data_IF_143845278764
#
_entry.id   IF_143845278764
#
_cell.length_a   1.000
_cell.length_b   1.000
_cell.length_c   1.000
_cell.angle_alpha   90.00
_cell.angle_beta   90.00
_cell.angle_gamma   90.00
#
_symmetry.space_group_name_H-M   'P 1'
#
loop_
_entity.id
_entity.type
_entity.pdbx_description
1 polymer ?
#
# COMPACT_ATOMS: atom_id res chain seq x y z
N UNK A 1 1.90 30.70 6.10
CA UNK A 1 0.58 29.64 6.54
C UNK A 1 1.07 28.57 7.02
N UNK A 2 1.00 28.52 8.30
CA UNK A 2 1.38 27.44 9.46
C UNK A 2 0.50 25.90 8.44
N UNK A 3 0.50 25.14 7.81
CA UNK A 3 -0.33 24.20 7.49
C UNK A 3 0.01 22.76 8.52
N UNK A 4 -0.65 22.60 8.98
CA UNK A 4 -0.62 21.32 10.41
C UNK A 4 -0.02 20.01 9.91
N UNK A 5 0.93 19.36 10.51
CA UNK A 5 1.22 18.37 9.63
C UNK A 5 -0.26 17.39 9.61
N UNK A 6 -0.94 17.36 10.71
CA UNK A 6 -2.23 16.98 11.01
C UNK A 6 -3.30 16.96 9.89
N UNK A 7 -3.30 18.20 9.34
CA UNK A 7 -4.30 18.61 8.12
C UNK A 7 -3.79 18.13 6.84
N UNK A 8 -1.96 17.60 6.84
CA UNK A 8 -1.68 16.77 5.27
C UNK A 8 -1.86 15.54 5.61
N UNK A 9 -1.96 15.00 6.63
CA UNK A 9 -1.98 13.64 6.91
C UNK A 9 -3.31 13.24 7.11
N UNK A 10 -4.31 14.38 7.80
CA UNK A 10 -5.70 13.82 7.38
C UNK A 10 -6.29 14.31 6.02
N UNK A 11 -5.56 14.96 5.08
CA UNK A 11 -6.06 15.27 3.57
C UNK A 11 -5.68 13.81 2.74
N UNK A 12 -4.47 13.35 3.59
CA UNK A 12 -3.68 11.82 2.30
C UNK A 12 -4.07 10.74 3.04
N UNK A 13 -5.05 10.80 4.21
CA UNK A 13 -6.03 9.53 4.54
C UNK A 13 -7.52 9.70 3.84
N UNK A 14 -7.50 11.31 3.76
CA UNK A 14 -9.47 11.57 3.42
C UNK A 14 -9.35 11.55 1.61
N UNK A 15 -8.71 11.66 0.83
CA UNK A 15 -8.56 11.42 -0.13
C UNK A 15 -8.63 10.42 -0.90
N UNK A 16 -10.15 10.07 -1.39
CA UNK A 16 -10.49 9.46 -2.32
C UNK A 16 -10.01 8.46 -3.37
N UNK A 17 -7.84 8.91 -3.20
CA UNK A 17 -7.55 7.75 -3.87
C UNK A 17 -6.81 6.68 -3.01
N UNK A 18 -7.19 6.31 -1.79
CA UNK A 18 -6.98 5.28 -0.41
C UNK A 18 -7.69 4.05 -0.98
N UNK A 19 -9.16 4.37 -1.00
CA UNK A 19 -10.08 3.45 -1.23
C UNK A 19 -10.17 2.63 -2.46
N UNK A 20 -9.49 3.72 -3.84
CA UNK A 20 -9.60 3.14 -5.01
C UNK A 20 -8.15 2.67 -5.06
N UNK A 21 -6.96 2.74 -4.43
CA UNK A 21 -5.45 1.91 -4.73
C UNK A 21 -6.13 0.58 -3.46
N UNK A 22 -7.07 0.00 -2.29
CA UNK A 22 -7.36 -0.83 -1.97
C UNK A 22 -6.88 -2.53 -2.86
N UNK A 23 -8.07 -2.27 -3.86
CA UNK A 23 -7.20 -3.21 -4.88
C UNK A 23 -5.92 -3.43 -5.42
N UNK A 24 -5.13 -2.37 -5.70
CA UNK A 24 -3.85 -2.48 -6.26
C UNK A 24 -3.40 -2.98 -5.25
N UNK A 25 -3.31 -2.76 -4.30
CA UNK A 25 -2.42 -3.15 -2.74
C UNK A 25 -2.74 -4.79 -2.16
N UNK A 26 -3.71 -5.21 -3.07
CA UNK A 26 -3.88 -6.54 -2.80
C UNK A 26 -3.26 -7.50 -3.86
N UNK A 27 -3.18 -6.76 -5.17
CA UNK A 27 -2.50 -7.21 -6.60
C UNK A 27 -1.06 -6.92 -6.38
N UNK A 28 -0.68 -6.06 -5.72
CA UNK A 28 0.98 -6.09 -5.26
C UNK A 28 1.68 -6.63 -5.05
N UNK A 29 0.50 -7.31 -3.04
CA UNK A 29 1.16 -8.14 -2.40
C UNK A 29 1.00 -9.57 -3.03
N UNK A 30 -0.04 -9.65 -4.30
CA UNK A 30 -0.16 -11.35 -4.65
C UNK A 30 0.89 -11.25 -5.58
N UNK A 31 1.50 -10.11 -6.31
CA UNK A 31 2.30 -10.47 -7.67
C UNK A 31 3.79 -10.12 -6.65
N UNK A 32 4.14 -10.18 -5.45
CA UNK A 32 5.14 -9.75 -4.55
C UNK A 32 5.22 -11.24 -3.97
N UNK A 33 4.31 -11.71 -3.64
CA UNK A 33 4.61 -13.26 -2.93
C UNK A 33 4.85 -14.34 -3.92
N UNK A 34 4.27 -13.98 -5.52
CA UNK A 34 4.87 -14.98 -6.53
C UNK A 34 6.09 -14.82 -7.18
N UNK A 35 6.93 -13.73 -5.88
CA UNK A 35 7.97 -13.45 -6.64
C UNK A 35 7.94 -12.55 -8.41
N UNK A 36 6.76 -12.11 -8.90
CA UNK A 36 6.85 -11.20 -9.92
C UNK A 36 7.31 -10.03 -10.45
N UNK A 37 7.09 -9.51 -8.78
CA UNK A 37 7.12 -7.86 -8.60
C UNK A 37 8.18 -7.77 -7.34
N UNK A 38 9.75 -7.49 -8.10
CA UNK A 38 10.89 -7.31 -7.54
C UNK A 38 10.51 -5.77 -5.92
N UNK A 39 10.07 -6.50 -4.83
CA UNK A 39 9.84 -5.63 -3.91
C UNK A 39 10.79 -6.23 -2.17
N UNK A 40 11.22 -5.32 -2.28
CA UNK A 40 11.86 -5.73 -0.37
C UNK A 40 10.55 -6.00 0.49
N UNK A 41 10.50 -7.32 1.18
CA UNK A 41 10.00 -7.42 2.26
C UNK A 41 9.39 -6.84 3.25
N UNK A 42 10.83 -6.11 3.87
CA UNK A 42 10.30 -4.92 4.79
C UNK A 42 9.33 -3.86 4.19
N UNK A 43 9.63 -3.37 3.41
CA UNK A 43 8.58 -2.17 2.53
C UNK A 43 7.41 -2.75 2.59
N UNK A 44 7.12 -3.71 2.37
CA UNK A 44 5.34 -4.69 2.18
C UNK A 44 4.98 -4.67 3.58
N UNK A 45 5.74 -5.46 4.69
CA UNK A 45 5.38 -5.91 5.45
C UNK A 45 5.38 -4.84 6.84
N UNK A 46 6.23 -4.10 6.99
CA UNK A 46 5.90 -2.92 7.73
C UNK A 46 4.46 -2.33 7.91
N UNK A 47 4.33 -1.77 6.50
CA UNK A 47 3.54 -0.90 6.52
C UNK A 47 2.13 -2.08 6.61
N UNK A 48 1.74 -3.30 6.22
CA UNK A 48 1.23 -4.39 6.46
C UNK A 48 0.82 -4.31 7.61
N UNK A 49 1.63 -4.61 8.20
CA UNK A 49 1.73 -4.67 10.07
C UNK A 49 0.83 -3.76 10.70
N UNK A 50 1.57 -2.32 10.21
CA UNK A 50 0.74 -0.91 10.81
C UNK A 50 -1.03 -1.59 10.40
N UNK A 51 -1.59 -1.57 9.12
CA UNK A 51 -2.96 -1.89 8.90
C UNK A 51 -3.52 -2.94 9.32
N UNK A 52 -2.66 -4.06 9.71
CA UNK A 52 -3.00 -5.38 10.38
C UNK A 52 -3.52 -5.55 12.05
N UNK A 53 -2.56 -4.57 12.46
CA UNK A 53 -3.05 -4.01 13.59
C UNK A 53 -4.07 -3.40 14.03
N UNK A 54 -4.54 -2.87 13.29
CA UNK A 54 -6.56 -2.16 13.31
C UNK A 54 -7.20 -2.71 12.80
N UNK A 55 -6.99 -4.00 12.02
CA UNK A 55 -8.18 -4.52 12.01
C UNK A 55 -8.25 -6.05 13.17
N UNK A 56 -7.11 -6.46 13.42
CA UNK A 56 -7.12 -7.46 14.95
C UNK A 56 -6.37 -6.39 15.88
N UNK A 57 -6.64 -5.60 16.64
CA UNK A 57 -6.33 -4.70 18.08
C UNK A 57 -7.09 -6.30 19.28
N UNK A 58 -7.95 -6.82 19.25
CA UNK A 58 -9.18 -7.32 19.36
C UNK A 58 -8.66 -9.01 19.88
N UNK A 59 -8.02 -9.55 19.05
CA UNK A 59 -7.84 -10.64 19.34
C UNK A 59 -6.22 -11.31 20.26
N UNK A 60 -5.70 -10.19 20.75
CA UNK A 60 -4.48 -10.83 21.45
C UNK A 60 -4.29 -10.01 22.85
N UNK A 61 -5.72 -9.60 23.06
CA UNK A 61 -5.64 -9.19 24.56
C UNK A 61 -6.77 -9.79 25.23
N UNK A 62 -6.58 -10.97 26.28
CA UNK A 62 -7.01 -11.22 27.12
C UNK A 62 -7.19 -10.19 28.35
N UNK A 63 -8.67 -9.72 28.17
CA UNK A 63 -9.67 -9.33 29.32
C UNK A 63 -8.81 -8.52 30.12
N UNK A 64 -7.91 -7.61 30.07
CA UNK A 64 -7.30 -6.61 31.02
C UNK A 64 -7.13 -5.17 30.56
N UNK A 65 -6.35 -4.63 29.44
CA UNK A 65 -5.62 -3.62 29.21
C UNK A 65 -6.10 -2.59 28.66
N UNK A 66 -7.02 -1.31 29.88
CA UNK A 66 -6.56 -0.03 29.89
C UNK A 66 -7.65 0.97 28.87
N UNK A 67 -8.32 2.34 29.22
CA UNK A 67 -9.43 2.30 28.54
C UNK A 67 -9.38 3.43 27.73
N UNK A 68 -8.25 3.77 27.44
CA UNK A 68 -8.12 5.08 27.28
C UNK A 68 -6.91 5.95 26.46
N UNK A 69 -5.68 5.36 26.32
CA UNK A 69 -4.40 5.52 26.61
C UNK A 69 -3.51 5.24 25.19
N UNK A 70 -4.32 4.37 23.99
CA UNK A 70 -3.96 3.27 23.13
C UNK A 70 -4.22 4.09 21.57
N UNK A 71 -5.47 4.69 21.76
CA UNK A 71 -5.92 5.03 20.50
C UNK A 71 -4.90 6.18 19.62
N UNK A 72 -4.06 7.04 20.42
CA UNK A 72 -3.46 8.00 20.27
C UNK A 72 -1.80 7.86 19.19
N UNK A 73 -1.39 6.74 20.01
CA UNK A 73 -0.02 6.03 19.15
C UNK A 73 -0.50 5.17 17.47
N UNK A 74 -1.65 4.28 17.74
CA UNK A 74 -2.14 3.94 16.64
C UNK A 74 -2.55 5.09 15.53
N UNK A 75 -2.62 6.35 15.76
CA UNK A 75 -3.14 7.36 14.71
C UNK A 75 -1.94 7.51 14.03
N UNK A 76 -0.92 8.03 15.23
CA UNK A 76 0.63 8.19 14.86
C UNK A 76 1.00 7.50 14.02
N UNK A 77 1.43 6.05 14.44
CA UNK A 77 1.67 4.68 13.26
C UNK A 77 0.93 4.82 11.97
N UNK A 78 -0.69 5.26 11.88
CA UNK A 78 -1.24 5.00 10.84
C UNK A 78 -0.91 6.13 9.76
N UNK A 79 -0.53 7.95 10.46
CA UNK A 79 -0.30 8.51 9.23
C UNK A 79 1.18 8.63 8.58
N UNK A 80 1.81 7.76 9.58
CA UNK A 80 3.44 7.30 8.78
C UNK A 80 3.57 6.22 8.15
N UNK A 81 2.39 4.97 8.36
CA UNK A 81 2.52 3.83 7.03
C UNK A 81 2.03 3.88 5.95
N UNK A 82 0.83 4.29 5.98
CA UNK A 82 -0.38 4.90 4.82
C UNK A 82 0.43 5.56 3.56
N UNK A 83 0.82 6.65 3.87
CA UNK A 83 2.13 7.75 2.98
C UNK A 83 2.80 6.49 2.47
N UNK A 84 3.46 6.13 2.85
CA UNK A 84 4.44 4.46 2.65
C UNK A 84 4.07 3.84 1.90
N UNK A 85 2.69 3.52 2.22
CA UNK A 85 2.14 2.49 1.46
C UNK A 85 1.69 2.72 0.26
N UNK A 86 0.76 3.99 0.36
CA UNK A 86 0.48 4.90 -1.33
C UNK A 86 2.04 5.42 -2.38
N UNK A 87 2.74 4.90 -1.45
CA UNK A 87 3.96 5.59 -2.82
C UNK A 87 4.73 3.57 -2.91
N UNK A 88 4.61 2.90 -2.29
CA UNK A 88 4.79 1.53 -2.79
C UNK A 88 3.89 1.21 -3.91
N UNK A 89 2.53 1.37 -4.29
CA UNK A 89 1.49 1.10 -4.82
C UNK A 89 1.82 1.99 -5.99
N UNK A 90 1.80 3.07 -5.73
CA UNK A 90 2.10 3.83 -6.87
C UNK A 90 3.32 3.07 -8.10
N UNK A 91 4.42 2.71 -7.45
CA UNK A 91 5.43 2.20 -7.95
C UNK A 91 5.18 0.92 -8.65
N UNK A 92 4.57 0.22 -7.65
CA UNK A 92 3.99 -0.94 -8.47
C UNK A 92 3.06 -0.67 -9.55
N UNK A 93 2.42 0.41 -9.46
CA UNK A 93 1.68 0.49 -10.81
C UNK A 93 1.97 1.02 -11.95
N UNK A 94 3.20 1.44 -11.99
CA UNK A 94 4.43 1.76 -12.86
C UNK A 94 4.81 0.93 -13.25
N UNK A 95 5.42 0.56 -12.64
CA UNK A 95 6.41 -1.19 -13.00
C UNK A 95 5.40 -2.22 -14.14
N UNK A 96 3.79 -2.36 -13.17
CA UNK A 96 3.02 -3.07 -14.03
C UNK A 96 2.81 -2.51 -15.52
N UNK A 97 2.37 -0.97 -15.39
CA UNK A 97 1.93 -0.27 -16.80
C UNK A 97 3.64 -0.99 -17.70
N UNK A 98 4.81 -0.64 -17.08
CA UNK A 98 5.99 -1.03 -18.05
C UNK A 98 6.11 -2.51 -18.76
N UNK A 99 5.73 -3.30 -17.80
CA UNK A 99 5.64 -4.95 -18.07
C UNK A 99 4.33 -4.77 -19.26
N UNK A 100 2.77 -4.30 -19.10
CA UNK A 100 2.04 -4.46 -20.01
C UNK A 100 2.33 -3.53 -21.16
N UNK A 101 3.13 -2.53 -21.59
CA UNK A 101 3.59 -2.29 -22.56
C UNK A 101 4.87 -2.55 -23.49
N UNK A 102 5.45 -3.28 -22.55
CA UNK A 102 6.64 -4.47 -23.58
C UNK A 102 6.05 -5.60 -23.85
N UNK A 103 4.98 -6.25 -22.89
CA UNK A 103 4.36 -7.40 -23.85
C UNK A 103 3.58 -7.16 -25.15
N UNK A 104 2.65 -5.72 -25.14
CA UNK A 104 2.24 -5.83 -26.37
C UNK A 104 3.36 -4.99 -27.62
N UNK A 105 3.86 -3.99 -27.13
CA UNK A 105 5.04 -4.26 -28.45
C UNK A 105 5.59 -5.40 -28.92
N UNK A 106 6.01 -6.67 -28.20
CA UNK A 106 6.48 -7.39 -28.70
C UNK A 106 5.08 -8.35 -29.32
N UNK A 107 4.47 -8.21 -29.09
CA UNK A 107 3.31 -8.90 -29.85
C UNK A 107 3.50 -8.23 -31.10
N UNK A 108 2.97 -6.95 -31.26
CA UNK A 108 3.48 -6.16 -32.54
C UNK A 108 4.58 -6.32 -33.67
N UNK A 109 5.83 -6.68 -32.87
CA UNK A 109 7.07 -6.69 -33.90
C UNK A 109 6.62 -8.36 -34.08
N UNK A 110 5.55 -9.00 -33.70
CA UNK A 110 6.07 -10.73 -33.80
C UNK A 110 5.24 -10.98 -35.29
N UNK A 111 3.86 -9.38 -34.77
CA UNK A 111 2.86 -10.07 -36.02
C UNK A 111 3.29 -9.10 -36.93
N UNK A 112 4.19 -8.24 -37.14
CA UNK A 112 4.82 -7.43 -38.30
C UNK A 112 5.13 -8.33 -39.10
N UNK A 113 6.46 -8.93 -38.91
CA UNK A 113 7.83 -10.08 -39.01
C UNK A 113 6.61 -11.19 -39.80
N UNK A 114 5.26 -11.11 -39.28
CA UNK A 114 4.65 -12.92 -40.13
C UNK A 114 3.76 -12.98 -41.17
N UNK A 115 3.67 -10.83 -41.76
CA UNK A 115 3.03 -10.67 -43.29
C UNK A 115 4.03 -10.42 -44.01
#
# INVERSE_FOLDING_TARGET
MKYSKLSLAKEAINHKGFVKKIPDIFRMVRMWRKGEYPMRSIDIILPLLGVLYIISPIDILPEVAVPVIGVLDDLAVLSLTIPKLLKEVDKFLLWEAEQQYSNDNTKVINAEIVK
#
